data_IF_702487038239
#
_entry.id   IF_702487038239
#
_cell.length_a   1.000
_cell.length_b   1.000
_cell.length_c   1.000
_cell.angle_alpha   90.00
_cell.angle_beta   90.00
_cell.angle_gamma   90.00
#
_symmetry.space_group_name_H-M   'P 1'
#
loop_
_entity.id
_entity.type
_entity.pdbx_description
1 polymer ?
#
# COMPACT_ATOMS: atom_id res chain seq x y z
N UNK A 1 10.70 37.36 -15.04
CA UNK A 1 9.48 37.89 -14.40
C UNK A 1 8.43 37.56 -14.55
N UNK A 2 7.76 37.01 -13.95
CA UNK A 2 6.16 36.63 -14.19
C UNK A 2 5.48 37.32 -13.26
N UNK A 3 4.03 37.67 -13.53
CA UNK A 3 3.15 38.25 -12.87
C UNK A 3 1.71 37.05 -13.10
N UNK A 4 1.40 36.69 -12.20
CA UNK A 4 0.45 35.74 -12.02
C UNK A 4 -0.87 37.07 -11.80
N UNK A 5 -2.20 37.10 -12.54
CA UNK A 5 -3.07 37.55 -12.17
C UNK A 5 -4.44 36.75 -11.97
N UNK A 6 -5.01 36.71 -10.86
CA UNK A 6 -6.11 35.83 -10.62
C UNK A 6 -7.36 37.22 -10.46
N UNK A 7 -8.18 36.29 -11.20
CA UNK A 7 -10.17 36.93 -11.21
C UNK A 7 -10.93 36.07 -10.70
N UNK A 8 -10.88 35.92 -9.60
CA UNK A 8 -12.24 34.62 -9.20
C UNK A 8 -13.38 35.25 -10.22
N UNK A 9 -13.98 34.47 -11.18
CA UNK A 9 -14.85 34.47 -12.16
C UNK A 9 -16.33 33.33 -10.88
N UNK A 10 -16.40 34.00 -10.30
CA UNK A 10 -18.50 33.11 -9.76
C UNK A 10 -19.16 32.76 -10.82
N UNK A 11 -18.95 31.35 -11.43
CA UNK A 11 -19.66 31.10 -12.38
C UNK A 11 -20.83 30.09 -10.67
N UNK A 12 -21.70 29.83 -11.27
CA UNK A 12 -22.57 29.43 -10.37
C UNK A 12 -22.81 28.03 -11.33
N UNK A 13 -22.44 26.59 -11.26
CA UNK A 13 -22.39 25.84 -11.55
C UNK A 13 -23.75 25.14 -10.93
N UNK A 14 -24.67 24.89 -11.68
CA UNK A 14 -25.65 23.82 -10.99
C UNK A 14 -25.35 22.77 -11.01
N UNK A 15 -25.26 21.71 -9.64
CA UNK A 15 -24.70 20.83 -9.87
C UNK A 15 -25.87 19.76 -9.83
N UNK A 16 -25.95 19.29 -11.11
CA UNK A 16 -27.17 17.86 -11.40
C UNK A 16 -26.54 16.94 -11.07
N UNK A 17 -27.19 16.09 -9.74
CA UNK A 17 -27.01 15.21 -9.36
C UNK A 17 -27.33 13.77 -10.13
N UNK A 18 -26.39 13.95 -10.41
CA UNK A 18 -26.40 12.52 -11.94
C UNK A 18 -26.88 11.21 -10.84
N UNK A 19 -28.53 11.41 -10.78
CA UNK A 19 -28.69 10.25 -10.57
C UNK A 19 -27.62 9.09 -11.18
N UNK A 20 -27.32 8.35 -10.34
CA UNK A 20 -26.52 6.94 -10.83
C UNK A 20 -27.53 6.15 -11.42
N UNK A 21 -28.12 6.39 -12.48
CA UNK A 21 -29.14 5.11 -12.85
C UNK A 21 -28.55 3.95 -12.86
N UNK A 22 -28.82 2.81 -11.98
CA UNK A 22 -28.37 1.11 -12.38
C UNK A 22 -28.21 0.72 -13.65
N UNK A 23 -27.27 0.23 -13.98
CA UNK A 23 -27.04 -0.36 -15.18
C UNK A 23 -28.13 -1.66 -15.53
N UNK A 24 -28.37 -0.96 -16.87
CA UNK A 24 -29.91 -2.13 -16.96
C UNK A 24 -29.48 -3.48 -16.64
N UNK A 25 -28.74 -4.29 -16.43
CA UNK A 25 -28.02 -5.48 -16.49
C UNK A 25 -27.94 -6.42 -15.29
N UNK A 26 -27.99 -5.52 -13.83
CA UNK A 26 -27.92 -6.38 -13.01
C UNK A 26 -29.19 -6.78 -12.56
N UNK A 27 -29.22 -8.23 -12.99
CA UNK A 27 -29.94 -9.37 -12.93
C UNK A 27 -30.51 -9.19 -11.51
N UNK A 28 -32.07 -9.65 -10.92
CA UNK A 28 -31.60 -9.44 -9.36
C UNK A 28 -30.74 -10.22 -9.04
N UNK A 29 -30.42 -10.19 -7.68
CA UNK A 29 -29.96 -10.44 -7.22
C UNK A 29 -30.10 -12.11 -6.65
N UNK A 30 -29.21 -13.22 -7.41
CA UNK A 30 -30.27 -14.80 -7.32
C UNK A 30 -30.99 -15.03 -5.80
N UNK A 31 -32.15 -15.56 -5.32
CA UNK A 31 -33.19 -15.60 -4.36
C UNK A 31 -31.93 -16.19 -3.30
N UNK A 32 -31.59 -15.55 -2.19
CA UNK A 32 -31.09 -16.30 -1.28
C UNK A 32 -31.34 -17.37 -0.92
N UNK A 33 -30.51 -18.34 -0.80
CA UNK A 33 -30.68 -19.91 -0.18
C UNK A 33 -31.50 -19.65 1.25
N UNK A 34 -32.43 -20.32 1.15
CA UNK A 34 -33.63 -20.85 2.26
C UNK A 34 -33.08 -20.47 3.27
N UNK A 35 -32.07 -21.19 3.81
CA UNK A 35 -31.16 -21.44 5.39
C UNK A 35 -31.10 -19.78 5.65
N UNK A 36 -30.69 -19.12 4.67
CA UNK A 36 -30.66 -18.17 5.41
C UNK A 36 -32.13 -16.78 6.12
N UNK A 37 -32.64 -17.47 6.05
CA UNK A 37 -34.13 -17.13 6.44
C UNK A 37 -34.41 -17.08 7.94
N UNK A 38 -33.44 -18.26 8.02
CA UNK A 38 -33.72 -19.23 10.20
C UNK A 38 -32.72 -17.89 10.59
N UNK A 39 -30.97 -17.49 10.00
CA UNK A 39 -30.17 -16.68 10.67
C UNK A 39 -30.90 -14.92 10.10
N UNK A 40 -32.27 -14.67 9.39
CA UNK A 40 -32.30 -13.10 9.31
C UNK A 40 -32.37 -12.45 10.19
N UNK A 41 -32.84 -12.44 11.37
CA UNK A 41 -33.59 -12.01 12.47
C UNK A 41 -32.12 -11.63 13.05
N UNK A 42 -31.28 -12.26 13.55
CA UNK A 42 -29.98 -12.81 14.21
C UNK A 42 -28.68 -11.62 13.51
N UNK A 43 -28.91 -11.91 12.26
CA UNK A 43 -28.16 -11.10 11.04
C UNK A 43 -28.34 -9.46 11.50
N UNK A 44 -29.94 -9.37 11.03
CA UNK A 44 -30.41 -8.19 10.94
C UNK A 44 -29.78 -7.26 12.86
N UNK A 45 -29.99 -8.19 13.80
CA UNK A 45 -29.81 -7.16 15.36
C UNK A 45 -28.40 -7.22 14.54
N UNK A 46 -27.31 -8.36 14.75
CA UNK A 46 -25.82 -7.72 14.76
C UNK A 46 -25.26 -6.42 13.52
N UNK A 47 -25.81 -6.18 12.55
CA UNK A 47 -26.03 -5.41 11.75
C UNK A 47 -26.33 -4.04 12.29
N UNK A 48 -27.07 -3.69 12.82
CA UNK A 48 -27.77 -2.52 13.70
C UNK A 48 -26.67 -2.65 14.84
N UNK A 49 -26.85 -3.39 15.98
CA UNK A 49 -25.78 -2.88 16.78
C UNK A 49 -24.21 -2.06 15.97
N UNK A 50 -24.20 -3.00 15.05
CA UNK A 50 -22.50 -3.08 14.39
C UNK A 50 -22.44 -0.70 14.07
N UNK A 51 -23.93 -0.79 13.71
CA UNK A 51 -23.87 0.43 12.92
C UNK A 51 -24.50 1.72 14.07
N UNK A 52 -24.68 1.13 15.73
CA UNK A 52 -24.98 2.02 16.61
C UNK A 52 -24.04 2.36 17.89
N UNK A 53 -22.92 2.07 17.74
CA UNK A 53 -21.74 2.43 18.52
C UNK A 53 -20.87 2.55 17.92
N UNK A 54 -19.63 3.27 18.59
CA UNK A 54 -18.40 3.45 18.66
C UNK A 54 -17.06 2.77 18.54
N UNK A 55 -17.41 1.17 19.27
CA UNK A 55 -16.50 0.18 19.84
C UNK A 55 -15.47 -0.07 18.60
N UNK A 56 -16.02 0.14 17.44
CA UNK A 56 -14.55 -0.33 16.14
C UNK A 56 -13.87 0.56 15.94
N UNK A 57 -14.37 1.81 16.27
CA UNK A 57 -13.72 3.04 15.51
C UNK A 57 -13.01 3.17 16.74
N UNK A 58 -13.23 3.23 17.87
CA UNK A 58 -11.98 3.15 19.47
C UNK A 58 -11.13 2.43 19.49
N UNK A 59 -11.63 1.20 19.33
CA UNK A 59 -10.74 0.07 19.02
C UNK A 59 -9.40 0.31 17.69
N UNK A 60 -9.56 0.94 17.17
CA UNK A 60 -8.90 1.36 15.90
C UNK A 60 -7.86 2.26 16.44
N UNK A 61 -8.95 3.54 16.44
CA UNK A 61 -8.08 4.36 17.22
C UNK A 61 -7.16 4.51 18.42
N UNK A 62 -7.28 3.60 19.46
CA UNK A 62 -6.82 2.97 20.19
C UNK A 62 -5.20 2.26 19.74
N UNK A 63 -5.86 1.39 18.27
CA UNK A 63 -4.28 0.46 18.23
C UNK A 63 -3.69 0.96 17.18
N UNK A 64 -4.05 2.37 16.08
CA UNK A 64 -3.32 2.90 15.43
C UNK A 64 -2.64 4.22 16.33
N UNK A 65 -3.01 5.08 17.15
CA UNK A 65 -2.44 6.10 17.96
C UNK A 65 -1.70 5.64 18.70
N UNK A 66 -1.97 4.41 19.73
CA UNK A 66 -0.60 4.06 21.00
C UNK A 66 0.39 3.66 20.32
N UNK A 67 0.20 2.60 19.15
CA UNK A 67 1.62 1.73 18.55
C UNK A 67 1.77 1.99 17.69
N UNK A 68 0.93 2.92 16.53
CA UNK A 68 1.85 3.25 14.94
C UNK A 68 2.23 2.04 13.95
N UNK A 69 3.11 2.06 13.54
CA UNK A 69 3.83 1.29 12.49
C UNK A 69 3.81 -0.36 13.41
N UNK A 70 3.41 -1.21 13.16
CA UNK A 70 4.11 -2.14 13.47
C UNK A 70 4.40 -3.70 12.50
N UNK A 71 5.66 -3.45 12.13
CA UNK A 71 6.13 -4.04 10.98
C UNK A 71 6.23 -5.34 11.85
N UNK A 72 6.51 -6.99 11.22
CA UNK A 72 7.07 -7.81 11.89
C UNK A 72 8.30 -8.07 12.35
N UNK A 73 8.17 -8.47 13.35
CA UNK A 73 9.57 -8.29 14.25
C UNK A 73 9.97 -7.07 14.96
N UNK A 74 8.92 -6.06 14.71
CA UNK A 74 9.25 -4.82 15.62
C UNK A 74 8.85 -5.05 17.05
N UNK A 75 9.07 -4.47 18.05
CA UNK A 75 8.62 -4.03 19.22
C UNK A 75 7.31 -3.35 19.42
N UNK A 76 6.72 -2.62 18.62
CA UNK A 76 5.29 -1.86 18.43
C UNK A 76 4.39 -3.08 17.88
N UNK A 77 4.65 -3.88 17.43
CA UNK A 77 3.57 -5.24 16.83
C UNK A 77 3.92 -6.29 18.53
N UNK A 78 4.79 -6.42 18.86
CA UNK A 78 4.74 -6.91 20.12
C UNK A 78 4.42 -6.55 21.47
N UNK A 79 3.81 -4.92 21.04
CA UNK A 79 3.03 -4.28 22.30
C UNK A 79 1.52 -4.59 22.28
N UNK A 80 1.44 -4.42 21.04
CA UNK A 80 0.18 -4.39 19.93
C UNK A 80 -0.71 -5.70 20.27
N UNK A 81 0.10 -6.65 20.08
CA UNK A 81 -0.14 -8.07 20.08
C UNK A 81 -0.57 -8.62 21.31
N UNK A 82 0.06 -8.15 22.42
CA UNK A 82 0.10 -8.31 24.28
C UNK A 82 -1.39 -7.26 24.71
N UNK A 83 -1.39 -6.30 23.90
CA UNK A 83 -2.24 -5.32 24.01
C UNK A 83 -4.03 -5.85 23.39
N UNK A 84 -4.04 -6.54 22.03
CA UNK A 84 -5.41 -6.91 21.63
C UNK A 84 -5.57 -8.08 22.16
N UNK A 85 -4.72 -9.18 22.75
CA UNK A 85 -5.24 -10.70 23.71
C UNK A 85 -5.38 -10.18 24.85
N UNK A 86 -4.90 -9.29 25.39
CA UNK A 86 -5.97 -8.38 26.72
C UNK A 86 -7.17 -7.96 26.49
N UNK A 87 -7.38 -7.21 25.59
CA UNK A 87 -8.65 -6.39 24.58
C UNK A 87 -9.72 -7.86 24.59
N UNK A 88 -9.26 -8.45 24.02
CA UNK A 88 -9.99 -10.21 23.98
C UNK A 88 -10.76 -11.00 25.31
N UNK A 89 -9.88 -10.77 25.88
CA UNK A 89 -9.66 -11.54 27.09
C UNK A 89 -11.07 -10.39 28.08
N UNK A 90 -10.79 -9.02 27.42
CA UNK A 90 -11.99 -8.10 28.67
C UNK A 90 -12.90 -8.05 27.94
N UNK A 91 -13.29 -8.23 26.37
CA UNK A 91 -14.25 -8.80 25.99
C UNK A 91 -15.60 -9.83 25.98
N UNK A 92 -15.02 -11.01 26.92
CA UNK A 92 -15.37 -12.37 27.65
C UNK A 92 -15.04 -13.34 26.45
N UNK A 93 -13.93 -13.32 25.41
CA UNK A 93 -13.83 -14.23 25.03
C UNK A 93 -13.00 -15.64 25.51
N UNK A 94 -13.67 -16.83 25.34
CA UNK A 94 -13.38 -17.91 25.50
C UNK A 94 -12.31 -18.47 25.72
N UNK A 95 -11.38 -18.49 24.68
CA UNK A 95 -10.13 -19.08 24.65
C UNK A 95 -9.18 -17.98 23.68
N UNK A 96 -8.48 -17.43 24.56
CA UNK A 96 -7.38 -16.44 24.13
C UNK A 96 -6.39 -16.58 24.22
N UNK A 97 -5.39 -16.73 23.39
CA UNK A 97 -3.74 -17.02 23.60
C UNK A 97 -3.05 -16.76 22.58
N UNK A 98 -1.46 -16.77 22.43
CA UNK A 98 -1.11 -16.31 21.39
C UNK A 98 -0.10 -17.00 20.72
N UNK A 99 0.19 -17.10 19.21
CA UNK A 99 0.94 -18.43 18.72
C UNK A 99 2.07 -17.72 18.53
N UNK A 100 3.24 -18.29 18.57
CA UNK A 100 4.84 -17.91 18.16
C UNK A 100 4.97 -18.38 16.61
N UNK A 101 4.91 -17.27 15.63
CA UNK A 101 5.68 -17.58 14.60
C UNK A 101 6.96 -16.90 14.17
N UNK A 102 7.39 -17.53 13.38
CA UNK A 102 8.82 -17.18 12.78
C UNK A 102 8.98 -16.54 11.76
N UNK A 103 9.26 -14.97 11.72
CA UNK A 103 8.98 -13.69 10.70
C UNK A 103 10.57 -13.55 10.64
N UNK A 104 10.52 -12.99 9.03
CA UNK A 104 12.13 -12.00 8.83
C UNK A 104 11.93 -10.88 9.60
N UNK A 105 13.40 -10.49 10.19
CA UNK A 105 13.55 -9.28 10.72
C UNK A 105 13.77 -8.16 9.38
N UNK A 106 13.55 -7.02 8.91
CA UNK A 106 14.14 -6.15 8.08
C UNK A 106 13.87 -4.77 8.88
N UNK A 107 14.89 -3.98 9.00
CA UNK A 107 15.09 -2.22 9.59
C UNK A 107 15.24 -1.80 8.84
N UNK A 108 14.80 -1.04 8.65
CA UNK A 108 15.00 0.10 7.55
C UNK A 108 15.90 0.91 8.12
N UNK A 109 17.46 1.43 7.35
CA UNK A 109 18.15 2.40 7.24
C UNK A 109 17.97 3.76 6.94
N UNK A 110 19.04 4.39 7.09
CA UNK A 110 18.89 5.97 6.50
C UNK A 110 18.99 5.47 4.96
N UNK A 111 18.15 6.86 4.21
CA UNK A 111 18.16 6.25 2.98
C UNK A 111 18.18 7.68 1.96
N UNK A 112 18.33 8.49 1.11
CA UNK A 112 18.10 9.50 0.41
C UNK A 112 18.39 9.19 -1.45
N UNK A 113 17.69 9.91 -1.89
CA UNK A 113 18.00 9.66 -3.66
C UNK A 113 18.19 11.06 -4.11
N UNK A 114 19.31 11.45 -4.50
CA UNK A 114 19.48 12.67 -5.90
C UNK A 114 19.57 12.17 -6.69
N UNK A 115 18.83 13.10 -7.83
CA UNK A 115 19.22 13.53 -9.22
C UNK A 115 20.28 14.06 -9.35
N UNK A 116 22.04 14.18 -9.65
CA UNK A 116 22.71 15.01 -9.88
C UNK A 116 22.92 15.63 -10.75
N UNK A 117 22.52 15.25 -12.05
CA UNK A 117 22.37 15.71 -13.21
C UNK A 117 21.29 15.87 -14.08
N UNK A 118 20.27 16.72 -15.22
CA UNK A 118 20.67 18.21 -14.41
C UNK A 118 19.48 19.18 -14.20
N UNK A 119 19.41 20.00 -13.34
CA UNK A 119 20.07 20.31 -12.51
C UNK A 119 20.40 19.19 -10.99
N UNK A 120 21.45 19.30 -10.18
CA UNK A 120 20.62 18.31 -8.62
C UNK A 120 19.77 18.72 -8.20
N UNK A 121 18.88 17.39 -7.54
CA UNK A 121 17.34 17.68 -6.98
C UNK A 121 17.85 16.60 -6.03
N UNK A 122 17.31 16.87 -5.06
CA UNK A 122 16.66 15.49 -3.69
C UNK A 122 15.37 15.03 -4.79
N UNK A 123 15.38 13.85 -4.07
CA UNK A 123 13.65 13.20 -4.63
C UNK A 123 13.29 12.27 -3.41
N UNK A 124 12.12 12.61 -2.67
CA UNK A 124 11.67 11.59 -1.85
C UNK A 124 11.49 10.06 -2.43
N UNK A 125 12.32 9.31 -1.54
CA UNK A 125 12.44 7.78 -1.80
C UNK A 125 11.82 7.12 -0.54
N UNK A 126 11.30 5.80 -0.74
CA UNK A 126 11.25 5.37 0.00
C UNK A 126 11.91 3.16 -0.58
N UNK A 127 12.24 2.97 0.13
CA UNK A 127 13.28 1.66 -0.01
C UNK A 127 12.32 0.70 0.01
N UNK A 128 11.94 -0.68 -0.49
CA UNK A 128 11.33 -1.24 -1.07
C UNK A 128 11.29 -2.54 0.42
N UNK A 129 10.63 -2.82 1.28
CA UNK A 129 10.84 -3.68 2.59
C UNK A 129 11.65 -5.08 2.34
N UNK A 130 12.66 -5.76 2.83
CA UNK A 130 13.41 -6.29 2.61
C UNK A 130 14.88 -5.95 1.28
N UNK A 131 14.94 -4.29 0.49
CA UNK A 131 16.27 -4.18 0.07
C UNK A 131 17.28 -4.34 1.26
N UNK A 132 18.57 -4.61 0.34
CA UNK A 132 19.81 -4.69 0.67
C UNK A 132 19.95 -3.15 0.88
N UNK A 133 20.98 -2.93 1.77
CA UNK A 133 21.55 -1.55 1.63
C UNK A 133 22.76 -1.30 0.48
N UNK A 134 22.87 -0.03 0.03
CA UNK A 134 24.34 0.27 -0.89
C UNK A 134 25.28 0.56 -0.44
N UNK A 135 26.48 0.52 -1.07
CA UNK A 135 27.84 0.64 -0.31
C UNK A 135 28.07 1.55 0.56
N UNK A 136 28.90 1.56 1.59
CA UNK A 136 28.83 3.29 2.77
C UNK A 136 29.33 4.51 1.33
N UNK A 137 29.68 4.23 0.61
CA UNK A 137 30.34 5.93 -0.48
C UNK A 137 28.93 6.39 -1.30
N UNK A 138 27.94 5.46 -1.28
CA UNK A 138 26.32 5.60 -2.25
C UNK A 138 26.71 4.65 -3.63
N UNK A 139 25.82 4.90 -3.89
CA UNK A 139 25.48 4.21 -5.50
C UNK A 139 25.11 5.26 -6.18
N UNK A 140 26.04 5.97 -7.19
CA UNK A 140 25.87 6.54 -8.27
C UNK A 140 26.13 6.04 -9.92
N UNK A 141 24.62 6.04 -10.76
CA UNK A 141 24.89 5.24 -11.65
C UNK A 141 24.30 6.21 -12.79
N UNK A 142 24.22 5.80 -14.06
CA UNK A 142 23.12 6.02 -14.93
C UNK A 142 21.88 5.71 -14.40
N UNK A 143 20.52 6.22 -15.13
CA UNK A 143 19.41 5.70 -14.92
C UNK A 143 18.84 5.11 -16.46
N UNK A 144 18.86 3.90 -16.07
CA UNK A 144 17.69 3.33 -17.47
C UNK A 144 16.34 3.63 -17.17
N UNK A 145 15.56 4.56 -18.19
CA UNK A 145 13.90 3.65 -17.82
C UNK A 145 13.22 2.87 -18.77
N UNK A 146 12.94 2.09 -18.28
CA UNK A 146 11.96 0.88 -19.32
C UNK A 146 10.53 1.30 -18.70
N UNK A 147 9.30 0.98 -19.55
CA UNK A 147 7.80 0.69 -19.17
C UNK A 147 7.23 -0.89 -19.35
N UNK A 148 8.45 -1.53 -19.10
CA UNK A 148 7.82 -3.12 -18.82
C UNK A 148 9.28 -4.43 -18.72
N UNK A 149 8.96 -5.34 -17.84
CA UNK A 149 9.96 -6.36 -18.17
C UNK A 149 10.31 -6.60 -19.51
N UNK A 150 9.26 -6.64 -20.34
CA UNK A 150 9.58 -7.56 -21.92
C UNK A 150 10.73 -6.48 -22.41
N UNK A 151 10.68 -4.48 -21.98
CA UNK A 151 11.40 -3.57 -22.42
C UNK A 151 12.57 -3.95 -21.89
N UNK A 152 12.66 -3.74 -20.57
CA UNK A 152 14.27 -4.39 -20.08
C UNK A 152 14.69 -5.31 -20.56
N UNK A 153 14.09 -6.39 -21.16
CA UNK A 153 14.83 -7.83 -21.61
C UNK A 153 15.26 -7.27 -23.00
N UNK A 154 14.28 -7.06 -23.68
CA UNK A 154 14.99 -6.10 -24.79
C UNK A 154 16.25 -5.49 -25.39
N UNK A 155 16.58 -4.62 -24.08
CA UNK A 155 17.23 -4.01 -23.36
C UNK A 155 18.40 -4.21 -22.50
N UNK A 156 18.46 -5.27 -22.34
CA UNK A 156 19.49 -5.64 -21.34
C UNK A 156 20.54 -5.47 -21.67
N UNK A 157 21.39 -5.49 -22.69
CA UNK A 157 22.43 -5.04 -22.70
C UNK A 157 23.08 -3.27 -22.20
N UNK A 158 22.18 -2.97 -22.34
CA UNK A 158 22.25 -1.40 -21.92
C UNK A 158 21.78 -0.89 -20.32
N UNK A 159 21.17 -2.01 -19.45
CA UNK A 159 20.71 -2.17 -18.02
C UNK A 159 21.94 -2.46 -17.55
N UNK A 160 23.13 -3.27 -18.15
CA UNK A 160 24.33 -3.67 -17.37
C UNK A 160 25.21 -1.94 -16.88
N UNK A 161 25.20 -2.16 -14.98
CA UNK A 161 25.88 -1.43 -14.61
C UNK A 161 24.92 0.08 -14.09
N UNK A 162 23.68 0.15 -14.72
CA UNK A 162 22.58 1.26 -14.92
C UNK A 162 21.77 1.07 -13.87
N UNK A 163 21.16 1.74 -13.22
CA UNK A 163 19.71 1.62 -12.36
C UNK A 163 18.81 1.68 -13.06
N UNK A 164 18.04 0.73 -13.19
CA UNK A 164 16.79 0.37 -14.15
C UNK A 164 15.46 0.94 -13.18
N UNK A 165 14.66 2.25 -13.78
CA UNK A 165 13.93 2.54 -13.00
C UNK A 165 12.05 2.18 -14.18
N UNK A 166 11.57 1.34 -13.57
CA UNK A 166 10.50 0.59 -13.77
C UNK A 166 9.13 2.11 -14.35
N UNK A 167 9.19 2.95 -15.30
CA UNK A 167 7.90 3.74 -15.53
C UNK A 167 7.01 3.07 -15.90
N UNK A 168 6.23 2.16 -15.17
CA UNK A 168 5.35 1.24 -15.70
C UNK A 168 3.87 2.28 -15.17
N UNK A 169 3.42 2.51 -16.11
CA UNK A 169 1.84 2.74 -16.19
C UNK A 169 1.28 2.03 -14.91
N UNK A 170 0.57 2.70 -14.25
CA UNK A 170 -0.25 2.20 -12.74
C UNK A 170 -1.52 1.76 -13.82
N UNK A 171 -2.19 1.29 -13.45
CA UNK A 171 -3.59 0.35 -13.88
C UNK A 171 -4.05 -0.49 -13.05
N UNK A 172 -3.43 -1.07 -12.02
CA UNK A 172 -4.39 -1.92 -10.69
C UNK A 172 -3.44 -2.42 -10.20
N UNK A 173 -3.70 -2.55 -8.82
CA UNK A 173 -2.55 -2.90 -7.73
C UNK A 173 -2.28 -4.75 -8.26
N UNK A 174 -3.41 -5.41 -8.62
CA UNK A 174 -3.04 -6.74 -9.11
C UNK A 174 -2.27 -6.67 -10.64
N UNK A 175 -1.88 -5.69 -11.33
CA UNK A 175 -1.22 -5.75 -12.21
C UNK A 175 0.12 -5.14 -12.11
N UNK A 176 0.02 -3.80 -11.60
CA UNK A 176 1.03 -3.79 -11.48
C UNK A 176 1.81 -3.43 -10.52
N UNK A 177 1.46 -4.57 -9.19
CA UNK A 177 2.78 -4.89 -8.10
C UNK A 177 3.85 -6.02 -8.52
N UNK A 178 3.93 -6.44 -10.07
CA UNK A 178 4.88 -7.18 -10.25
C UNK A 178 6.12 -6.53 -9.90
N UNK A 179 6.26 -4.96 -10.74
CA UNK A 179 7.39 -4.24 -10.69
C UNK A 179 7.69 -4.62 -9.07
N UNK A 180 7.20 -3.75 -8.00
CA UNK A 180 7.64 -3.92 -6.65
C UNK A 180 8.08 -5.26 -6.07
N UNK A 181 7.67 -6.71 -6.54
CA UNK A 181 7.90 -7.74 -6.49
C UNK A 181 8.87 -8.02 -6.66
N UNK A 182 8.75 -7.96 -8.03
CA UNK A 182 9.43 -8.84 -9.14
C UNK A 182 11.02 -7.80 -9.58
N UNK A 183 10.95 -6.47 -9.56
CA UNK A 183 11.81 -5.44 -10.45
C UNK A 183 12.97 -5.56 -9.91
N UNK A 184 13.71 -5.55 -8.55
CA UNK A 184 14.65 -5.78 -8.48
C UNK A 184 15.43 -7.09 -9.31
N UNK A 185 14.73 -8.09 -8.30
CA UNK A 185 15.57 -9.59 -9.36
C UNK A 185 15.29 -9.37 -10.59
N UNK A 186 14.42 -8.73 -11.65
CA UNK A 186 14.02 -8.63 -13.31
C UNK A 186 15.80 -7.53 -13.63
N UNK A 187 15.77 -6.48 -12.73
CA UNK A 187 17.10 -5.51 -13.30
C UNK A 187 18.31 -6.03 -12.57
N UNK A 188 18.52 -7.04 -11.45
CA UNK A 188 19.60 -7.75 -10.80
C UNK A 188 20.00 -8.55 -12.12
N UNK A 189 19.18 -9.36 -13.00
CA UNK A 189 19.29 -10.53 -13.87
C UNK A 189 20.17 -9.85 -14.88
N UNK A 190 20.04 -8.81 -15.36
CA UNK A 190 20.59 -7.73 -16.51
C UNK A 190 21.82 -7.21 -16.00
N UNK A 191 21.94 -7.39 -15.29
CA UNK A 191 23.60 -6.28 -13.89
C UNK A 191 23.22 -5.32 -13.83
N UNK A 192 22.04 -4.70 -13.76
CA UNK A 192 21.90 -3.58 -12.92
C UNK A 192 22.52 -3.86 -11.73
N UNK A 193 22.30 -2.46 -11.25
CA UNK A 193 22.91 -2.25 -10.00
C UNK A 193 21.75 -2.00 -8.50
N UNK A 194 20.35 -1.64 -9.04
CA UNK A 194 19.59 -0.79 -8.42
C UNK A 194 17.99 -0.80 -9.30
N UNK A 195 17.39 -0.85 -8.64
CA UNK A 195 16.19 -1.10 -9.24
C UNK A 195 15.07 0.21 -8.55
N UNK A 196 14.52 1.20 -9.21
CA UNK A 196 13.45 2.17 -8.97
C UNK A 196 11.89 1.50 -9.43
N UNK A 197 10.74 1.72 -8.79
CA UNK A 197 9.68 1.59 -9.33
C UNK A 197 8.41 2.56 -8.93
#
# INVERSE_FOLDING_TARGET
MFRVFFTVVASATLIAVAAFSRPPDQAAPPASPSWVDAHRVNADRLIREAQTDRFAWDRLAELTDTFGNRLSGSENLVRAITWAAEQMRRDGLDSVHTERVMVPRWVRGAESLTIVEPPEHTIPMLGLGGSVATPADGLEADVLVVRSFDELTQRAAEAKGKIVLFNAAYVSYGQTNAYRTGGASAAGRVGAVAALV
#
